data_IF_880912022733
#
_entry.id   IF_880912022733
#
_cell.length_a   1.000
_cell.length_b   1.000
_cell.length_c   1.000
_cell.angle_alpha   90.00
_cell.angle_beta   90.00
_cell.angle_gamma   90.00
#
_symmetry.space_group_name_H-M   'P 1'
#
loop_
_entity.id
_entity.type
_entity.pdbx_description
1 polymer ?
#
# COMPACT_ATOMS: atom_id res chain seq x y z
N UNK A 1 6.85 -2.77 -16.40
CA UNK A 1 5.31 -2.41 -16.08
C UNK A 1 4.92 -2.65 -15.05
N UNK A 2 4.02 -1.83 -13.88
CA UNK A 2 3.74 -1.90 -12.64
C UNK A 2 2.92 -2.73 -12.90
N UNK A 3 3.28 -4.29 -11.58
CA UNK A 3 2.14 -5.27 -11.62
C UNK A 3 1.47 -6.01 -10.81
N UNK A 4 0.29 -6.05 -10.25
CA UNK A 4 -0.26 -6.54 -9.27
C UNK A 4 0.75 -7.11 -7.79
N UNK A 5 0.88 -6.02 -7.02
CA UNK A 5 1.58 -6.20 -5.81
C UNK A 5 2.79 -5.60 -5.70
N UNK A 6 2.93 -5.19 -7.16
CA UNK A 6 4.40 -3.48 -7.17
C UNK A 6 3.95 -2.62 -5.73
N UNK A 7 5.00 -2.20 -5.32
CA UNK A 7 4.68 -0.66 -5.28
C UNK A 7 4.75 0.61 -5.70
N UNK A 8 3.94 1.24 -5.50
CA UNK A 8 3.75 2.52 -6.61
C UNK A 8 3.79 4.09 -5.96
N UNK A 9 4.05 4.84 -6.57
CA UNK A 9 4.24 6.39 -5.83
C UNK A 9 3.65 6.59 -6.92
N UNK A 10 2.31 7.80 -6.38
CA UNK A 10 1.77 8.78 -7.14
C UNK A 10 2.46 9.71 -7.63
N UNK A 11 3.05 10.52 -8.55
CA UNK A 11 3.63 11.41 -8.85
C UNK A 11 3.10 12.92 -8.48
N UNK A 12 1.86 13.21 -8.57
CA UNK A 12 1.34 14.38 -7.98
C UNK A 12 1.17 14.35 -6.70
N UNK A 13 0.31 13.52 -5.83
CA UNK A 13 -0.28 12.99 -4.84
C UNK A 13 0.92 12.96 -3.94
N UNK A 14 2.03 11.82 -3.84
CA UNK A 14 2.95 11.47 -3.59
C UNK A 14 2.28 10.55 -2.31
N UNK A 15 1.14 9.85 -2.58
CA UNK A 15 0.60 8.46 -2.19
C UNK A 15 1.50 7.26 -2.36
N UNK A 16 1.56 6.91 -1.38
CA UNK A 16 2.44 5.08 -1.73
C UNK A 16 1.34 4.01 -1.17
N UNK A 17 1.41 3.09 -2.22
CA UNK A 17 0.24 1.93 -1.92
C UNK A 17 0.75 1.01 -2.43
N UNK A 18 0.02 -0.25 -2.53
CA UNK A 18 0.56 -1.37 -3.49
C UNK A 18 -0.71 -1.65 -4.33
N UNK A 19 0.19 -1.89 -5.47
CA UNK A 19 -0.80 -2.28 -6.79
C UNK A 19 -1.71 -3.84 -6.37
N UNK A 20 -3.37 -3.80 -6.37
CA UNK A 20 -4.27 -4.09 -6.82
C UNK A 20 -5.18 -4.77 -7.47
N UNK A 21 -4.81 -3.83 -8.76
CA UNK A 21 -5.62 -4.15 -10.08
C UNK A 21 -5.56 -2.99 -11.12
N UNK A 22 -6.61 -3.43 -12.19
CA UNK A 22 -6.35 -2.38 -13.58
C UNK A 22 -7.60 -1.63 -13.71
N UNK A 23 -8.14 -0.76 -14.16
CA UNK A 23 -8.69 -0.05 -14.75
C UNK A 23 -8.84 0.47 -16.08
N UNK A 24 -10.20 1.14 -16.27
CA UNK A 24 -9.85 1.85 -17.55
C UNK A 24 -11.19 2.97 -17.50
N UNK A 25 -10.58 4.04 -18.12
CA UNK A 25 -11.53 5.21 -18.54
C UNK A 25 -11.16 5.70 -20.14
N UNK A 26 -12.24 6.66 -20.19
CA UNK A 26 -12.62 7.26 -21.34
C UNK A 26 -12.12 8.93 -21.51
N UNK A 27 -11.01 9.13 -21.85
CA UNK A 27 -10.27 10.62 -21.64
C UNK A 27 -10.14 10.86 -23.30
N UNK A 28 -10.85 12.33 -23.74
CA UNK A 28 -10.91 12.58 -24.73
C UNK A 28 -11.58 11.65 -26.04
N UNK A 29 -11.70 10.65 -26.05
CA UNK A 29 -12.49 9.99 -26.67
C UNK A 29 -11.27 8.27 -26.84
N UNK A 30 -10.64 8.94 -26.16
CA UNK A 30 -9.27 7.65 -26.07
C UNK A 30 -9.31 6.84 -24.98
N UNK A 31 -9.34 5.31 -25.13
CA UNK A 31 -9.56 4.64 -24.02
C UNK A 31 -8.18 4.38 -23.34
N UNK A 32 -7.86 4.95 -21.61
CA UNK A 32 -6.82 4.60 -21.24
C UNK A 32 -6.86 3.69 -20.01
N UNK A 33 -5.85 2.88 -19.71
CA UNK A 33 -5.31 2.02 -18.63
C UNK A 33 -5.16 3.18 -17.84
N UNK A 34 -5.90 2.68 -16.11
CA UNK A 34 -5.65 3.26 -14.85
C UNK A 34 -5.28 2.29 -13.83
N UNK A 35 -4.76 2.47 -12.85
CA UNK A 35 -3.59 1.60 -12.09
C UNK A 35 -4.88 1.69 -10.60
N UNK A 36 -5.05 0.43 -10.24
CA UNK A 36 -5.78 0.73 -8.13
C UNK A 36 -4.62 0.41 -7.75
N UNK A 37 -4.67 1.04 -6.95
CA UNK A 37 -3.73 1.20 -5.80
C UNK A 37 -4.13 1.49 -4.18
N UNK A 38 -4.13 0.43 -3.25
CA UNK A 38 -4.07 -0.13 -2.01
C UNK A 38 -3.40 1.14 -1.04
N UNK A 39 -3.92 2.31 -0.48
CA UNK A 39 -3.16 3.11 0.06
C UNK A 39 -2.19 2.41 1.71
N UNK A 40 -0.74 2.85 1.47
CA UNK A 40 -0.23 2.23 3.01
C UNK A 40 -0.31 3.67 3.82
N UNK A 41 -0.90 2.95 5.07
CA UNK A 41 -0.92 4.42 6.04
C UNK A 41 -0.80 3.50 7.37
N UNK A 42 -0.05 4.32 7.82
CA UNK A 42 0.66 3.88 9.03
C UNK A 42 -0.51 3.81 9.84
N UNK A 43 -1.37 3.00 10.23
CA UNK A 43 -2.10 2.81 11.46
C UNK A 43 -2.84 1.81 10.99
N UNK A 44 -4.71 1.19 11.76
CA UNK A 44 -5.04 0.18 11.46
C UNK A 44 -5.67 -0.01 9.86
N UNK A 45 -5.12 -1.76 9.67
CA UNK A 45 -5.92 -1.86 7.83
C UNK A 45 -6.90 -2.45 8.00
N UNK A 46 -8.13 -1.82 8.74
CA UNK A 46 -9.75 -1.71 8.63
C UNK A 46 -9.80 -0.67 7.97
N UNK A 47 -9.08 0.97 7.64
CA UNK A 47 -9.21 1.40 6.86
C UNK A 47 -8.26 2.35 5.79
N UNK A 48 -8.16 0.76 5.05
CA UNK A 48 -7.49 0.72 3.81
C UNK A 48 -8.28 1.35 2.39
N UNK A 49 -7.69 2.75 2.10
CA UNK A 49 -8.19 3.48 0.94
C UNK A 49 -7.57 3.12 0.14
N UNK A 50 -8.56 3.01 -1.47
CA UNK A 50 -8.33 2.30 -2.71
C UNK A 50 -8.28 4.01 -3.03
N UNK A 51 -6.80 4.10 -4.35
CA UNK A 51 -7.47 5.37 -5.05
C UNK A 51 -7.10 5.02 -6.26
N UNK A 52 -7.47 4.81 -7.82
CA UNK A 52 -7.21 4.87 -9.14
C UNK A 52 -6.83 6.08 -9.99
N UNK A 53 -6.15 5.83 -10.92
CA UNK A 53 -5.48 6.95 -11.66
C UNK A 53 -5.29 6.66 -13.02
N UNK A 54 -4.60 7.17 -13.74
CA UNK A 54 -4.32 6.49 -14.84
C UNK A 54 -2.48 6.01 -14.66
N UNK A 55 -2.35 5.46 -15.80
CA UNK A 55 -0.92 4.36 -15.48
C UNK A 55 -0.12 5.21 -14.86
N UNK A 56 0.18 6.36 -16.30
CA UNK A 56 0.91 7.53 -16.17
C UNK A 56 1.22 8.11 -15.14
N UNK A 57 0.39 8.62 -14.35
CA UNK A 57 0.34 9.12 -12.69
C UNK A 57 1.29 8.22 -11.89
N UNK A 58 1.80 7.29 -11.93
CA UNK A 58 2.22 6.29 -11.14
C UNK A 58 3.69 5.58 -11.47
N UNK A 59 4.79 5.65 -10.28
CA UNK A 59 6.45 5.63 -10.35
C UNK A 59 5.70 4.36 -9.55
N UNK A 60 6.76 3.23 -10.24
CA UNK A 60 7.29 2.16 -9.03
C UNK A 60 8.44 2.70 -7.93
N UNK A 61 8.17 1.98 -6.63
CA UNK A 61 9.02 2.65 -5.55
C UNK A 61 9.17 0.85 -5.59
N UNK A 62 10.63 0.35 -4.36
CA UNK A 62 11.33 -0.02 -3.99
C UNK A 62 10.78 0.51 -2.23
N UNK A 63 9.92 -0.39 -1.36
CA UNK A 63 9.88 0.08 -0.15
C UNK A 63 10.59 -1.23 0.39
N UNK A 64 12.25 -0.72 1.02
CA UNK A 64 12.87 -1.27 1.95
C UNK A 64 12.22 -1.33 3.32
N UNK A 65 12.29 -2.94 3.60
CA UNK A 65 11.92 -3.23 5.05
C UNK A 65 10.34 -2.47 5.61
N UNK A 66 9.53 -3.08 5.74
CA UNK A 66 8.54 -2.88 6.80
C UNK A 66 9.10 -3.47 7.77
N UNK A 67 9.74 -2.74 9.30
CA UNK A 67 9.69 -3.34 10.39
C UNK A 67 8.97 -3.95 10.97
N UNK A 68 8.84 -5.35 10.69
CA UNK A 68 8.23 -6.41 10.90
C UNK A 68 8.24 -6.09 12.77
N UNK A 69 8.02 -5.46 13.81
CA UNK A 69 7.49 -5.70 14.75
C UNK A 69 5.96 -6.13 15.06
N UNK A 70 6.46 -7.09 14.82
CA UNK A 70 5.24 -8.30 15.85
C UNK A 70 5.70 -8.73 16.50
N UNK A 71 6.20 -8.24 17.79
CA UNK A 71 6.41 -9.13 19.01
C UNK A 71 5.20 -8.41 19.85
N UNK A 72 4.04 -9.76 19.63
CA UNK A 72 3.53 -10.03 21.11
C UNK A 72 4.05 -10.68 21.62
N UNK A 73 4.91 -10.23 22.66
CA UNK A 73 5.67 -10.78 24.18
C UNK A 73 5.97 -9.70 24.91
N UNK A 74 4.39 -9.56 25.62
CA UNK A 74 4.53 -8.91 26.81
C UNK A 74 3.03 -8.87 27.38
N UNK A 75 2.53 -10.08 27.69
CA UNK A 75 1.54 -10.32 28.27
C UNK A 75 1.74 -11.96 29.41
N UNK A 76 1.92 -11.98 30.05
CA UNK A 76 2.36 -12.69 31.36
C UNK A 76 3.54 -13.52 30.69
N UNK A 77 4.52 -12.75 31.80
CA UNK A 77 5.31 -14.47 32.78
C UNK A 77 6.23 -13.03 34.13
N UNK A 78 5.63 -12.39 35.05
CA UNK A 78 5.96 -11.74 36.20
C UNK A 78 4.78 -12.21 37.44
N UNK A 79 4.52 -13.17 37.59
CA UNK A 79 4.15 -13.65 38.84
C UNK A 79 4.44 -14.77 38.66
N UNK A 80 6.17 -15.28 39.50
CA UNK A 80 6.45 -16.10 40.04
C UNK A 80 8.12 -15.99 39.96
N UNK A 81 8.59 -16.71 40.42
CA UNK A 81 10.08 -16.65 41.19
C UNK A 81 10.66 -15.07 41.49
N UNK A 82 10.88 -14.87 42.93
CA UNK A 82 11.62 -14.25 43.57
C UNK A 82 10.69 -14.46 44.79
N UNK A 83 10.85 -15.44 45.40
CA UNK A 83 11.30 -16.04 46.51
C UNK A 83 11.98 -15.28 47.54
#
# INVERSE_FOLDING_TARGET
MLEIGDYARHQITGLVGQVVGYGHEVLHGVYVTTLKVREIVNGSPERSRFVEDVYSEWVQVEIEHVPTTLSQESVETEVALRA
#
